data_IF_857802817711
#
_entry.id   IF_857802817711
#
_cell.length_a   1.000
_cell.length_b   1.000
_cell.length_c   1.000
_cell.angle_alpha   90.00
_cell.angle_beta   90.00
_cell.angle_gamma   90.00
#
_symmetry.space_group_name_H-M   'P 1'
#
loop_
_entity.id
_entity.type
_entity.pdbx_description
1 polymer ?
#
# COMPACT_ATOMS: atom_id res chain seq x y z
N UNK A 1 6.02 -30.44 6.15
CA UNK A 1 7.76 -31.44 6.49
C UNK A 1 7.68 -32.09 7.42
N UNK A 2 8.33 -33.55 7.25
CA UNK A 2 8.84 -34.04 8.57
C UNK A 2 9.97 -33.85 8.79
N UNK A 3 10.61 -32.24 8.15
CA UNK A 3 12.25 -32.03 8.70
C UNK A 3 12.29 -31.82 10.35
N UNK A 4 12.81 -31.88 11.11
CA UNK A 4 13.11 -31.26 12.53
C UNK A 4 14.32 -30.67 12.07
N UNK A 5 14.35 -29.32 12.53
CA UNK A 5 16.20 -28.86 13.26
C UNK A 5 16.07 -28.63 14.45
N UNK A 6 17.34 -29.39 14.77
CA UNK A 6 17.70 -28.78 16.55
C UNK A 6 18.94 -28.19 16.59
N UNK A 7 18.59 -27.05 17.20
CA UNK A 7 20.06 -25.98 17.47
C UNK A 7 20.00 -26.58 19.16
N UNK A 8 21.58 -26.24 19.16
CA UNK A 8 22.30 -26.66 20.68
C UNK A 8 23.56 -25.46 20.61
N UNK A 9 23.11 -24.28 21.50
CA UNK A 9 24.46 -23.76 21.81
C UNK A 9 25.42 -23.84 22.99
N UNK A 10 26.50 -24.36 23.33
CA UNK A 10 27.40 -24.75 24.23
C UNK A 10 28.49 -23.86 24.17
N UNK A 11 28.31 -22.63 23.86
CA UNK A 11 29.11 -21.75 24.47
C UNK A 11 28.90 -20.77 25.57
N UNK A 12 28.12 -20.93 26.24
CA UNK A 12 27.54 -20.86 27.62
C UNK A 12 27.98 -22.02 28.98
N UNK A 13 27.69 -21.25 29.70
CA UNK A 13 28.07 -22.49 31.28
C UNK A 13 26.68 -23.45 31.18
N UNK A 14 25.48 -23.17 30.44
CA UNK A 14 24.20 -23.75 29.94
C UNK A 14 24.13 -24.27 28.67
N UNK A 15 23.41 -25.67 28.59
CA UNK A 15 23.76 -25.65 26.99
C UNK A 15 22.39 -25.59 26.38
N UNK A 16 21.92 -24.64 25.54
CA UNK A 16 20.81 -23.56 25.32
C UNK A 16 20.27 -25.01 23.87
N UNK A 17 19.20 -25.26 24.06
CA UNK A 17 18.75 -26.45 23.11
C UNK A 17 17.17 -26.01 22.54
N UNK A 18 17.12 -25.54 20.91
CA UNK A 18 15.61 -24.71 20.70
C UNK A 18 15.49 -26.07 19.47
N UNK A 19 14.50 -26.50 19.55
CA UNK A 19 14.08 -27.76 18.56
C UNK A 19 12.94 -26.97 17.65
N UNK A 20 12.91 -26.96 16.18
CA UNK A 20 12.02 -26.18 15.48
C UNK A 20 11.60 -27.15 14.54
N UNK A 21 10.52 -27.64 14.61
CA UNK A 21 9.43 -28.44 14.00
C UNK A 21 8.19 -27.79 13.98
N UNK A 22 7.58 -27.53 12.47
CA UNK A 22 6.85 -26.92 11.88
C UNK A 22 5.62 -28.10 11.15
N UNK A 23 5.11 -28.73 11.57
CA UNK A 23 4.19 -30.10 11.08
C UNK A 23 3.07 -29.35 9.78
N UNK A 24 2.62 -28.21 10.27
CA UNK A 24 1.31 -27.33 9.47
C UNK A 24 2.08 -26.85 8.27
N UNK A 25 3.24 -26.69 8.23
CA UNK A 25 4.14 -26.06 7.11
C UNK A 25 3.80 -24.38 6.85
N UNK A 26 3.55 -24.07 5.81
CA UNK A 26 2.72 -22.49 5.65
C UNK A 26 1.43 -22.30 6.07
N UNK A 27 0.87 -22.95 6.81
CA UNK A 27 -0.66 -23.17 7.15
C UNK A 27 0.00 -22.56 8.88
N UNK A 28 0.83 -23.40 9.39
CA UNK A 28 1.53 -22.66 10.80
C UNK A 28 1.91 -21.77 10.30
N UNK A 29 2.70 -21.13 9.48
CA UNK A 29 3.67 -20.09 9.68
C UNK A 29 2.58 -19.05 9.40
N UNK A 30 1.53 -18.75 8.56
CA UNK A 30 0.31 -17.88 8.55
C UNK A 30 -0.39 -17.67 10.04
N UNK A 31 -0.22 -18.76 10.70
CA UNK A 31 -0.77 -18.74 12.22
C UNK A 31 -0.25 -18.08 12.78
N UNK A 32 1.32 -18.54 12.65
CA UNK A 32 2.30 -17.58 13.45
C UNK A 32 2.04 -16.02 13.63
N UNK A 33 2.37 -15.85 12.11
CA UNK A 33 2.11 -14.57 11.53
C UNK A 33 1.50 -13.70 12.32
N UNK A 34 -0.07 -14.19 12.60
CA UNK A 34 -1.05 -13.61 12.78
C UNK A 34 -1.66 -13.94 14.41
N UNK A 35 -0.53 -14.47 14.93
CA UNK A 35 -1.01 -14.81 16.27
C UNK A 35 -1.80 -14.14 17.39
N UNK A 36 -1.33 -12.75 17.45
CA UNK A 36 -1.45 -11.52 18.29
C UNK A 36 -2.51 -11.13 17.55
N UNK A 37 -3.20 -11.55 16.74
CA UNK A 37 -4.06 -10.35 15.48
C UNK A 37 -5.47 -11.57 15.25
N UNK A 38 -6.63 -10.41 15.35
CA UNK A 38 -7.72 -10.42 15.13
C UNK A 38 -8.08 -11.30 14.04
N UNK A 39 -8.34 -12.81 14.26
CA UNK A 39 -8.58 -13.38 12.84
C UNK A 39 -10.16 -13.08 12.41
N UNK A 40 -10.72 -13.36 10.84
CA UNK A 40 -12.03 -13.10 10.38
C UNK A 40 -12.09 -14.57 10.12
N UNK A 41 -11.14 -15.71 9.69
CA UNK A 41 -11.46 -17.38 9.36
C UNK A 41 -10.57 -18.06 9.72
N UNK A 42 -10.47 -19.75 9.82
CA UNK A 42 -9.32 -19.82 9.51
C UNK A 42 -8.14 -20.45 8.74
N UNK A 43 -7.79 -20.59 8.31
CA UNK A 43 -6.34 -19.99 7.63
C UNK A 43 -6.75 -21.35 6.22
N UNK A 44 -6.77 -20.60 4.96
CA UNK A 44 -7.10 -21.26 3.69
C UNK A 44 -5.89 -21.45 2.96
N UNK A 45 -6.05 -22.83 2.96
CA UNK A 45 -4.51 -23.48 1.96
C UNK A 45 -5.14 -24.26 1.05
N UNK A 46 -4.64 -23.91 -0.57
CA UNK A 46 -4.64 -24.85 -1.47
C UNK A 46 -3.10 -24.87 -1.95
N UNK A 47 -3.24 -26.23 -2.43
CA UNK A 47 -2.09 -26.79 -3.10
C UNK A 47 -2.23 -27.07 -4.89
N UNK A 48 -1.16 -26.87 -6.02
CA UNK A 48 -1.56 -27.35 -7.12
C UNK A 48 -0.35 -27.58 -7.99
N UNK A 49 -0.12 -27.96 -9.02
CA UNK A 49 0.77 -27.88 -10.13
C UNK A 49 0.48 -27.42 -11.65
N UNK A 50 1.32 -26.30 -12.33
CA UNK A 50 0.95 -26.29 -13.48
C UNK A 50 2.23 -25.86 -14.34
N UNK A 51 2.70 -26.03 -15.36
CA UNK A 51 3.64 -26.21 -16.31
C UNK A 51 5.18 -26.52 -15.51
N UNK A 52 4.90 -27.84 -14.59
CA UNK A 52 5.56 -28.28 -13.63
C UNK A 52 6.68 -27.75 -12.54
N UNK A 53 5.57 -26.40 -12.32
CA UNK A 53 5.72 -25.84 -11.34
C UNK A 53 4.99 -25.97 -10.12
N UNK A 54 4.97 -26.34 -8.61
CA UNK A 54 4.37 -27.17 -7.71
C UNK A 54 3.78 -25.51 -7.12
N UNK A 55 2.39 -25.10 -6.72
CA UNK A 55 2.35 -24.15 -5.74
C UNK A 55 1.80 -24.54 -5.09
N UNK A 56 1.69 -23.76 -3.94
CA UNK A 56 1.11 -23.96 -2.69
C UNK A 56 0.67 -22.36 -2.14
N UNK A 57 -0.34 -22.10 -1.59
CA UNK A 57 -0.54 -21.33 -1.02
C UNK A 57 -1.67 -20.95 0.52
N UNK A 58 -1.24 -20.60 1.39
CA UNK A 58 -1.86 -20.61 2.62
C UNK A 58 -2.07 -19.15 2.69
N UNK A 59 -3.33 -18.31 3.09
CA UNK A 59 -3.68 -17.17 3.59
C UNK A 59 -5.06 -16.85 4.43
N UNK A 60 -5.06 -15.61 5.36
CA UNK A 60 -6.00 -15.55 5.82
C UNK A 60 -6.07 -14.25 6.41
N UNK A 61 -7.59 -13.52 6.85
CA UNK A 61 -7.86 -12.32 6.61
C UNK A 61 -8.03 -11.88 8.26
N UNK A 62 -7.54 -10.94 8.51
CA UNK A 62 -7.56 -10.32 9.94
C UNK A 62 -7.95 -8.67 9.97
N UNK A 63 -8.43 -8.43 11.38
CA UNK A 63 -8.82 -6.74 11.62
C UNK A 63 -8.10 -5.74 11.37
N UNK A 64 -6.90 -6.05 10.94
CA UNK A 64 -5.69 -5.39 10.20
C UNK A 64 -6.26 -4.67 8.78
N UNK A 65 -5.45 -3.44 8.92
CA UNK A 65 -5.83 -3.03 7.44
C UNK A 65 -4.48 -2.63 6.23
N UNK A 66 -3.82 -3.65 6.43
CA UNK A 66 -2.76 -3.68 5.29
C UNK A 66 -2.44 -5.21 5.12
N UNK A 67 -2.12 -5.31 3.46
CA UNK A 67 -1.47 -6.23 3.08
C UNK A 67 -0.16 -7.00 4.13
N UNK A 68 0.13 -8.65 3.66
CA UNK A 68 1.38 -9.34 4.64
C UNK A 68 1.07 -10.05 3.66
N UNK A 69 2.10 -9.98 2.44
CA UNK A 69 1.96 -11.51 1.68
C UNK A 69 3.93 -11.66 0.99
N UNK A 70 3.98 -12.58 1.65
CA UNK A 70 5.63 -13.63 1.62
C UNK A 70 5.59 -14.64 0.23
N UNK A 71 6.78 -14.30 0.00
CA UNK A 71 6.73 -15.17 -1.36
C UNK A 71 8.30 -15.72 -0.97
N UNK A 72 7.72 -17.22 -1.59
CA UNK A 72 9.20 -17.96 -1.63
C UNK A 72 9.38 -18.73 -2.37
N UNK A 73 10.50 -18.88 -3.18
CA UNK A 73 10.89 -20.28 -4.30
C UNK A 73 12.04 -20.84 -3.57
N UNK A 74 11.43 -22.42 -3.97
CA UNK A 74 12.51 -23.41 -3.49
C UNK A 74 12.53 -23.28 -2.53
N UNK A 75 12.24 -22.74 -1.02
CA UNK A 75 12.44 -22.35 0.40
C UNK A 75 13.33 -21.25 0.39
N UNK A 76 13.44 -20.29 -0.50
CA UNK A 76 14.42 -19.08 -0.29
C UNK A 76 13.21 -17.55 -0.26
N UNK A 77 13.36 -17.06 0.99
CA UNK A 77 12.52 -16.54 0.78
C UNK A 77 12.88 -14.72 -0.15
N UNK A 78 11.76 -14.38 -0.88
CA UNK A 78 12.16 -13.36 -1.82
C UNK A 78 11.25 -12.23 -1.12
N UNK A 79 12.35 -11.56 -0.82
CA UNK A 79 11.93 -10.14 0.39
C UNK A 79 11.40 -9.17 -0.57
N UNK A 80 11.46 -8.93 -1.98
CA UNK A 80 11.01 -8.12 -3.23
C UNK A 80 9.48 -8.89 -3.91
N UNK A 81 9.27 -9.89 -3.24
CA UNK A 81 8.65 -10.48 -4.23
C UNK A 81 8.73 -11.40 -5.05
N UNK A 82 8.01 -10.93 -5.83
CA UNK A 82 8.20 -11.20 -7.74
C UNK A 82 7.28 -12.12 -8.27
N UNK A 83 7.28 -13.02 -9.72
CA UNK A 83 6.19 -13.20 -10.58
C UNK A 83 5.22 -13.73 -9.88
N UNK A 84 5.68 -15.06 -8.91
CA UNK A 84 4.59 -15.72 -8.24
C UNK A 84 3.61 -14.90 -7.21
N UNK A 85 4.11 -14.04 -6.80
CA UNK A 85 2.99 -12.87 -6.09
C UNK A 85 2.61 -12.06 -6.56
N UNK A 86 2.99 -11.65 -7.71
CA UNK A 86 1.73 -11.27 -8.70
C UNK A 86 0.78 -12.00 -9.51
N UNK A 87 0.65 -12.98 -9.82
CA UNK A 87 0.07 -14.44 -10.41
C UNK A 87 -1.18 -14.28 -9.57
N UNK A 88 -0.66 -14.84 -7.91
CA UNK A 88 -1.72 -14.31 -6.46
C UNK A 88 -2.59 -13.56 -6.76
N UNK A 89 -2.00 -12.74 -6.81
CA UNK A 89 -2.82 -11.20 -6.65
C UNK A 89 -3.72 -10.71 -7.29
N UNK A 90 -2.78 -11.11 -8.66
CA UNK A 90 -3.80 -10.76 -10.22
C UNK A 90 -5.09 -11.90 -10.13
N UNK A 91 -4.79 -12.99 -9.72
CA UNK A 91 -6.01 -13.86 -9.85
C UNK A 91 -6.72 -13.91 -8.78
N UNK A 92 -6.27 -13.49 -7.42
CA UNK A 92 -7.12 -13.51 -6.50
C UNK A 92 -8.50 -12.15 -6.66
N UNK A 93 -7.54 -11.35 -7.04
CA UNK A 93 -8.67 -10.34 -7.24
C UNK A 93 -9.38 -10.31 -8.32
N UNK A 94 -8.98 -10.81 -9.51
CA UNK A 94 -10.37 -11.29 -10.90
C UNK A 94 -11.22 -12.14 -9.81
N UNK A 95 -10.73 -12.98 -9.00
CA UNK A 95 -12.11 -13.87 -8.76
C UNK A 95 -12.95 -13.23 -7.57
N UNK A 96 -12.46 -12.48 -6.68
CA UNK A 96 -13.45 -11.69 -5.50
C UNK A 96 -14.07 -10.91 -5.95
N UNK A 97 -14.03 -10.07 -7.23
CA UNK A 97 -14.54 -9.21 -8.39
C UNK A 97 -15.61 -9.91 -8.73
N UNK A 98 -15.08 -11.55 -9.36
CA UNK A 98 -15.98 -12.35 -10.42
C UNK A 98 -17.56 -12.30 -9.00
N UNK A 99 -17.55 -13.00 -8.18
CA UNK A 99 -17.89 -13.38 -7.47
C UNK A 99 -18.86 -12.05 -6.43
N UNK A 100 -18.09 -10.94 -6.20
CA UNK A 100 -18.77 -9.29 -5.85
C UNK A 100 -19.92 -8.87 -6.41
N UNK A 101 -19.69 -9.35 -8.09
CA UNK A 101 -20.75 -9.53 -9.22
C UNK A 101 -21.52 -10.76 -8.99
N UNK A 102 -21.51 -11.59 -8.92
CA UNK A 102 -22.40 -12.66 -9.21
C UNK A 102 -23.23 -12.63 -7.73
N UNK A 103 -22.81 -12.13 -6.67
CA UNK A 103 -23.31 -11.54 -5.27
C UNK A 103 -24.31 -10.29 -5.03
N UNK A 104 -24.40 -9.77 -6.60
CA UNK A 104 -25.23 -8.24 -6.58
C UNK A 104 -24.46 -7.61 -5.55
N UNK A 105 -23.50 -7.42 -5.11
CA UNK A 105 -22.86 -6.70 -4.29
C UNK A 105 -21.88 -5.33 -5.46
N UNK A 106 -21.50 -5.65 -6.51
CA UNK A 106 -21.14 -4.91 -7.21
C UNK A 106 -22.50 -5.03 -8.67
N UNK A 107 -22.89 -3.90 -8.71
CA UNK A 107 -23.12 -3.74 -9.72
C UNK A 107 -22.76 -3.62 -11.08
N UNK A 108 -23.45 -3.71 -12.58
CA UNK A 108 -22.93 -3.60 -13.29
C UNK A 108 -21.74 -2.11 -14.13
N UNK A 109 -22.85 -1.09 -13.11
CA UNK A 109 -22.39 0.16 -13.63
C UNK A 109 -21.00 0.59 -12.06
N UNK A 110 -20.78 -0.44 -11.93
CA UNK A 110 -20.05 -0.26 -10.44
C UNK A 110 -18.46 -0.69 -10.76
N UNK A 111 -17.59 0.42 -10.84
CA UNK A 111 -15.93 0.21 -10.77
C UNK A 111 -15.61 -0.99 -9.93
N UNK A 112 -15.02 -2.48 -10.82
CA UNK A 112 -14.67 -3.19 -9.52
C UNK A 112 -13.75 -2.71 -8.15
N UNK A 113 -13.79 -3.44 -7.27
CA UNK A 113 -12.52 -3.39 -6.25
C UNK A 113 -10.99 -3.08 -6.65
N UNK A 114 -10.18 -2.18 -6.29
CA UNK A 114 -8.96 -2.52 -6.68
C UNK A 114 -8.15 -3.51 -6.21
N UNK A 115 -6.79 -4.01 -6.67
CA UNK A 115 -5.94 -5.24 -5.79
C UNK A 115 -5.39 -4.78 -4.38
N UNK A 116 -5.25 -3.87 -4.34
CA UNK A 116 -5.15 -3.41 -2.60
C UNK A 116 -6.70 -3.33 -1.89
N UNK A 117 -7.75 -3.01 -2.27
CA UNK A 117 -8.88 -3.13 -1.41
C UNK A 117 -9.03 -4.57 -1.52
N UNK A 118 -8.95 -5.35 -2.39
CA UNK A 118 -9.64 -6.93 -2.15
C UNK A 118 -8.32 -7.74 -0.80
N UNK A 119 -7.39 -7.25 -0.87
CA UNK A 119 -6.02 -7.61 -0.15
C UNK A 119 -5.86 -7.27 1.13
N UNK A 120 -7.21 -6.00 1.47
CA UNK A 120 -6.38 -4.76 2.71
C UNK A 120 -6.86 -6.18 3.99
N UNK A 121 -6.05 -6.36 4.97
CA UNK A 121 -5.87 -7.20 5.83
C UNK A 121 -5.98 -8.72 5.46
N UNK A 122 -5.31 -9.34 4.48
CA UNK A 122 -4.98 -10.65 4.17
C UNK A 122 -3.36 -10.48 4.39
N UNK A 123 -2.94 -11.67 5.28
CA UNK A 123 -1.65 -12.36 5.40
C UNK A 123 -1.94 -13.91 4.65
N UNK A 124 -0.74 -13.80 3.57
CA UNK A 124 -0.82 -14.94 2.91
C UNK A 124 1.13 -15.42 2.57
N UNK A 125 0.80 -16.84 2.25
CA UNK A 125 1.89 -16.98 2.24
C UNK A 125 2.17 -17.89 0.82
N UNK A 126 3.13 -17.51 -0.45
CA UNK A 126 2.84 -17.64 -1.39
C UNK A 126 4.50 -18.42 -1.90
N UNK A 127 4.22 -20.03 -2.11
CA UNK A 127 5.65 -20.55 -2.45
C UNK A 127 5.52 -21.85 -3.57
N UNK A 128 6.76 -21.48 -4.26
CA UNK A 128 6.60 -22.06 -5.37
C UNK A 128 8.00 -22.98 -5.80
N UNK A 129 8.02 -24.30 -6.13
CA UNK A 129 8.61 -25.18 -6.52
C UNK A 129 9.03 -25.00 -7.87
N UNK A 130 10.19 -24.60 -8.24
CA UNK A 130 10.36 -24.45 -9.48
C UNK A 130 11.25 -24.78 -10.18
N UNK A 131 11.77 -25.97 -11.04
CA UNK A 131 12.73 -26.54 -11.68
C UNK A 131 14.03 -25.50 -12.41
N UNK A 132 13.69 -24.31 -12.91
CA UNK A 132 14.64 -23.67 -13.55
C UNK A 132 14.31 -22.29 -12.62
N UNK A 133 14.82 -21.69 -11.41
CA UNK A 133 14.05 -20.12 -10.88
C UNK A 133 15.52 -19.31 -11.45
N UNK A 134 14.95 -18.33 -12.42
CA UNK A 134 15.70 -16.97 -12.41
C UNK A 134 14.93 -15.56 -11.25
N UNK A 135 15.94 -14.93 -10.92
CA UNK A 135 16.36 -13.95 -9.97
C UNK A 135 16.75 -12.79 -10.35
N UNK A 136 16.60 -11.62 -10.03
CA UNK A 136 17.09 -10.44 -10.21
C UNK A 136 17.39 -10.11 -9.35
N UNK A 137 18.96 -10.46 -9.91
CA UNK A 137 20.11 -10.36 -8.65
C UNK A 137 20.61 -11.61 -8.22
N UNK A 138 21.88 -11.34 -7.17
CA UNK A 138 22.61 -12.62 -7.06
C UNK A 138 21.90 -13.00 -5.30
N UNK A 139 21.40 -11.91 -4.90
CA UNK A 139 20.50 -11.96 -3.42
C UNK A 139 19.29 -13.10 -3.64
N UNK A 140 19.00 -13.41 -4.41
CA UNK A 140 17.69 -14.04 -4.77
C UNK A 140 16.35 -13.45 -4.38
N UNK A 141 16.09 -12.11 -4.15
CA UNK A 141 15.10 -11.42 -3.50
C UNK A 141 14.10 -11.51 -3.98
N UNK A 142 14.29 -11.42 -5.82
CA UNK A 142 12.72 -11.70 -6.33
C UNK A 142 13.32 -12.38 -7.49
N UNK A 143 11.80 -12.74 -7.29
CA UNK A 143 11.65 -14.24 -9.07
C UNK A 143 11.28 -13.62 -9.45
N UNK A 144 11.67 -13.90 -11.00
CA UNK A 144 11.62 -13.12 -12.42
C UNK A 144 10.93 -14.47 -13.42
N UNK A 145 10.41 -15.32 -12.72
CA UNK A 145 9.47 -16.23 -13.95
C UNK A 145 8.56 -15.74 -14.54
N UNK A 146 8.43 -15.84 -15.75
CA UNK A 146 6.68 -15.40 -16.03
C UNK A 146 6.20 -16.82 -15.96
N UNK A 147 6.48 -17.96 -16.02
CA UNK A 147 6.03 -19.04 -15.92
C UNK A 147 5.56 -19.35 -14.76
N UNK A 148 5.98 -18.80 -13.63
CA UNK A 148 6.04 -19.19 -12.10
C UNK A 148 4.55 -17.70 -12.31
N UNK A 149 4.52 -16.68 -12.77
CA UNK A 149 3.11 -16.14 -12.47
C UNK A 149 2.39 -16.84 -13.29
N UNK A 150 2.52 -17.71 -14.39
CA UNK A 150 1.04 -17.89 -15.19
C UNK A 150 0.92 -19.28 -14.23
N UNK A 151 1.55 -20.57 -13.75
CA UNK A 151 1.07 -21.40 -12.70
C UNK A 151 0.53 -20.86 -11.85
N UNK A 152 1.04 -19.48 -10.80
CA UNK A 152 0.21 -19.09 -9.67
C UNK A 152 -1.04 -19.05 -9.59
N UNK A 153 -1.03 -18.28 -10.90
CA UNK A 153 -2.68 -17.48 -11.29
C UNK A 153 -3.22 -18.81 -11.54
N UNK A 154 -2.99 -19.34 -12.40
CA UNK A 154 -3.57 -20.39 -13.27
C UNK A 154 -4.13 -21.50 -12.02
N UNK A 155 -3.26 -21.98 -10.72
CA UNK A 155 -3.79 -22.78 -9.34
C UNK A 155 -4.46 -22.48 -8.55
N UNK A 156 -4.37 -21.00 -8.35
CA UNK A 156 -5.24 -19.85 -7.58
C UNK A 156 -6.83 -20.28 -8.71
N UNK A 157 -6.55 -19.13 -9.84
CA UNK A 157 -8.19 -19.64 -10.71
C UNK A 157 -8.87 -21.14 -10.40
N UNK A 158 -8.04 -22.19 -10.16
CA UNK A 158 -8.66 -23.73 -10.30
C UNK A 158 -9.14 -23.56 -8.99
N UNK A 159 -8.36 -23.42 -7.36
CA UNK A 159 -8.76 -24.06 -6.49
C UNK A 159 -9.18 -22.77 -5.42
N UNK A 160 -9.04 -21.66 -5.41
CA UNK A 160 -9.87 -20.36 -4.49
C UNK A 160 -11.50 -20.74 -4.99
N UNK A 161 -11.74 -20.95 -6.35
CA UNK A 161 -13.53 -20.70 -6.26
C UNK A 161 -14.38 -22.05 -5.60
N UNK A 162 -13.09 -23.50 -5.56
CA UNK A 162 -13.44 -24.76 -5.20
C UNK A 162 -13.64 -24.34 -3.61
N UNK A 163 -12.80 -23.47 -3.29
CA UNK A 163 -13.18 -23.52 -1.92
C UNK A 163 -14.50 -22.49 -1.38
N UNK A 164 -14.56 -21.14 -2.01
CA UNK A 164 -15.52 -20.32 -1.49
C UNK A 164 -16.86 -21.09 -2.02
N UNK A 165 -16.91 -21.50 -2.86
CA UNK A 165 -18.66 -22.24 -3.39
C UNK A 165 -18.62 -23.02 -2.28
N UNK A 166 -17.92 -24.29 -1.23
CA UNK A 166 -18.35 -24.91 0.04
C UNK A 166 -18.16 -23.95 0.78
N UNK A 167 -17.85 -22.68 1.10
CA UNK A 167 -17.35 -21.57 2.19
C UNK A 167 -18.06 -20.44 1.93
N UNK A 168 -19.75 -20.21 1.76
CA UNK A 168 -19.67 -18.90 1.03
C UNK A 168 -19.61 -17.82 2.52
N UNK A 169 -19.74 -17.88 3.42
CA UNK A 169 -19.57 -17.28 4.69
C UNK A 169 -18.47 -16.75 4.83
N UNK A 170 -17.20 -17.38 4.44
CA UNK A 170 -15.84 -16.67 4.82
C UNK A 170 -15.81 -16.19 2.77
N UNK A 171 -16.45 -16.34 1.99
CA UNK A 171 -16.35 -15.23 0.80
C UNK A 171 -17.21 -14.41 1.39
N UNK A 172 -18.53 -14.37 1.80
CA UNK A 172 -18.90 -12.85 2.04
C UNK A 172 -18.09 -12.19 3.30
N UNK A 173 -17.42 -12.57 4.30
CA UNK A 173 -16.40 -11.90 4.96
C UNK A 173 -15.58 -11.32 4.03
N UNK A 174 -14.62 -12.21 3.41
CA UNK A 174 -13.27 -11.44 2.28
C UNK A 174 -14.16 -10.32 1.61
N UNK A 175 -15.50 -10.50 0.52
CA UNK A 175 -16.17 -9.44 -0.13
C UNK A 175 -16.53 -8.39 1.22
N UNK A 176 -16.88 -8.23 2.35
CA UNK A 176 -17.22 -7.14 2.95
C UNK A 176 -15.72 -6.63 3.40
N UNK A 177 -14.46 -7.27 3.63
CA UNK A 177 -13.11 -6.48 3.50
C UNK A 177 -13.16 -5.59 2.61
N UNK A 178 -12.63 -6.30 1.32
CA UNK A 178 -12.65 -5.10 0.15
C UNK A 178 -13.74 -3.78 0.11
N UNK A 179 -15.21 -4.38 0.36
CA UNK A 179 -16.21 -3.25 0.13
C UNK A 179 -15.55 -2.19 1.36
N UNK A 180 -15.12 -2.41 2.75
CA UNK A 180 -14.99 -1.78 3.78
C UNK A 180 -14.05 -1.06 3.17
N UNK A 181 -12.39 -1.53 2.81
CA UNK A 181 -11.12 -0.80 2.42
C UNK A 181 -11.60 0.03 0.76
N UNK A 182 -12.69 -0.37 0.44
CA UNK A 182 -13.00 0.51 -1.16
C UNK A 182 -13.64 1.78 -0.56
N UNK A 183 -14.66 1.56 0.31
CA UNK A 183 -15.16 2.83 1.15
C UNK A 183 -14.77 4.11 1.83
N UNK A 184 -13.41 3.41 2.53
CA UNK A 184 -12.48 3.84 2.88
C UNK A 184 -11.41 5.11 1.95
N UNK A 185 -10.98 4.31 0.71
CA UNK A 185 -10.13 4.86 -0.26
C UNK A 185 -11.32 5.79 -1.10
N UNK A 186 -12.69 5.86 -1.20
CA UNK A 186 -12.98 6.59 -2.19
C UNK A 186 -13.62 7.76 -1.63
N UNK A 187 -13.85 7.84 0.01
CA UNK A 187 -14.03 8.66 1.01
C UNK A 187 -12.83 9.73 1.24
N UNK A 188 -11.47 8.60 1.19
CA UNK A 188 -10.22 9.92 0.93
C UNK A 188 -10.01 10.75 -0.32
N UNK A 189 -9.67 10.14 -1.08
CA UNK A 189 -9.80 10.10 -2.68
C UNK A 189 -11.06 11.51 -3.14
N UNK A 190 -12.24 11.05 -2.12
CA UNK A 190 -13.04 12.31 -2.56
C UNK A 190 -12.97 13.52 -1.47
N UNK A 191 -12.50 13.16 -0.21
CA UNK A 191 -11.90 14.08 0.44
C UNK A 191 -10.76 15.50 -0.07
N UNK A 192 -9.84 14.46 -0.72
CA UNK A 192 -8.47 15.24 -1.43
C UNK A 192 -9.18 15.78 -2.82
N UNK A 193 -9.97 15.26 -3.27
CA UNK A 193 -10.88 16.02 -4.78
C UNK A 193 -11.31 17.48 -4.32
N UNK A 194 -11.95 17.30 -2.88
CA UNK A 194 -12.91 17.81 -2.64
C UNK A 194 -12.12 19.56 -1.81
N UNK A 195 -10.98 19.06 -1.18
CA UNK A 195 -9.98 20.02 -0.68
C UNK A 195 -8.99 20.72 -1.81
N UNK A 196 -8.34 19.86 -3.07
CA UNK A 196 -8.38 20.88 -4.15
C UNK A 196 -9.10 21.42 -5.65
N UNK A 197 -10.29 21.07 -5.34
CA UNK A 197 -11.32 21.77 -5.89
C UNK A 197 -11.91 22.97 -5.02
N UNK A 198 -11.74 22.85 -4.14
CA UNK A 198 -12.18 24.25 -3.28
C UNK A 198 -10.78 25.30 -3.32
N UNK A 199 -9.76 24.78 -3.74
CA UNK A 199 -8.57 25.65 -3.68
C UNK A 199 -8.16 25.85 -5.08
N UNK A 200 -8.90 25.32 -6.06
CA UNK A 200 -8.92 26.13 -7.63
C UNK A 200 -9.92 27.06 -7.65
N UNK A 201 -10.44 27.56 -6.73
CA UNK A 201 -11.36 28.40 -6.54
C UNK A 201 -10.96 29.71 -5.59
N UNK A 202 -10.34 29.52 -4.44
CA UNK A 202 -9.66 30.44 -3.82
C UNK A 202 -7.81 30.74 -4.01
N UNK A 203 -8.08 31.66 -5.28
CA UNK A 203 -6.61 31.96 -5.10
C UNK A 203 -6.08 33.17 -4.20
N UNK A 204 -7.48 33.62 -3.45
CA UNK A 204 -7.42 34.86 -2.81
C UNK A 204 -7.76 34.60 -1.14
N UNK A 205 -7.89 33.17 -0.95
CA UNK A 205 -8.82 33.26 0.64
C UNK A 205 -7.88 33.55 1.62
N UNK A 206 -6.52 33.28 2.25
CA UNK A 206 -6.22 33.64 3.10
C UNK A 206 -5.06 34.66 3.36
N UNK A 207 -5.26 35.76 2.60
CA UNK A 207 -4.29 36.25 2.57
C UNK A 207 -2.90 36.75 2.97
N UNK A 208 -2.39 35.35 3.24
CA UNK A 208 -0.96 34.87 3.99
C UNK A 208 0.19 34.64 2.92
N UNK A 209 -0.33 34.58 1.39
CA UNK A 209 0.85 33.93 0.68
C UNK A 209 0.31 35.60 -0.16
N UNK A 210 1.59 36.09 -0.10
CA UNK A 210 1.99 37.07 -1.51
C UNK A 210 2.78 36.57 -2.84
N UNK A 211 1.52 35.92 -3.97
CA UNK A 211 2.05 35.61 -4.72
C UNK A 211 3.25 36.52 -6.11
N UNK A 212 4.08 35.58 -6.46
CA UNK A 212 4.48 36.75 -7.82
C UNK A 212 3.82 36.81 -8.99
N UNK A 213 3.99 37.57 -9.73
CA UNK A 213 3.13 38.25 -11.01
C UNK A 213 3.97 37.04 -12.08
N UNK A 214 4.80 36.74 -12.08
CA UNK A 214 5.08 35.83 -13.11
C UNK A 214 4.63 34.51 -13.10
N UNK A 215 4.32 33.73 -14.04
CA UNK A 215 4.22 32.16 -14.49
C UNK A 215 5.02 31.58 -15.05
N UNK A 216 5.98 31.72 -15.18
CA UNK A 216 7.24 31.20 -15.68
C UNK A 216 7.99 30.27 -14.40
N UNK A 217 8.06 29.74 -13.70
CA UNK A 217 8.20 28.41 -12.56
C UNK A 217 10.29 28.83 -12.86
N UNK A 218 10.58 28.73 -13.86
CA UNK A 218 12.01 28.53 -13.53
C UNK A 218 12.74 30.26 -13.11
N UNK A 219 11.38 31.26 -13.26
CA UNK A 219 12.49 32.57 -12.48
C UNK A 219 11.76 33.04 -11.48
N UNK A 220 10.82 32.42 -10.68
CA UNK A 220 10.07 32.31 -9.64
C UNK A 220 10.86 31.73 -8.77
N UNK A 221 10.71 32.70 -6.94
CA UNK A 221 11.51 32.08 -5.73
C UNK A 221 10.24 32.41 -4.78
N UNK A 222 10.07 31.65 -3.69
CA UNK A 222 9.45 31.69 -2.50
C UNK A 222 10.09 31.90 -0.97
N UNK A 223 9.78 32.73 -0.48
CA UNK A 223 10.28 33.11 0.51
C UNK A 223 9.61 32.42 1.76
N UNK A 224 9.93 31.65 2.83
CA UNK A 224 9.48 31.16 3.73
C UNK A 224 9.43 32.41 5.01
N UNK A 225 8.72 32.89 5.63
CA UNK A 225 9.20 34.29 6.69
C UNK A 225 8.23 33.22 7.75
N UNK A 226 9.35 33.89 9.17
CA UNK A 226 8.28 33.25 10.56
C UNK A 226 7.40 34.97 10.34
N UNK A 227 6.36 34.88 10.67
CA UNK A 227 5.43 35.41 11.45
C UNK A 227 5.09 36.82 10.39
N UNK A 228 3.88 37.22 10.63
CA UNK A 228 3.26 38.25 9.84
C UNK A 228 3.86 39.67 10.05
N UNK A 229 4.58 39.78 11.15
CA UNK A 229 5.80 40.92 11.19
C UNK A 229 6.60 40.84 9.83
N UNK A 230 7.29 39.93 10.12
CA UNK A 230 8.51 39.24 8.97
C UNK A 230 7.90 39.32 7.84
N UNK A 231 6.83 38.87 7.53
CA UNK A 231 5.64 38.84 6.00
C UNK A 231 5.44 40.03 5.82
N UNK A 232 4.80 40.87 6.65
CA UNK A 232 4.81 42.65 5.99
C UNK A 232 5.55 43.53 5.23
N UNK A 233 7.37 43.05 5.74
CA UNK A 233 8.38 43.96 5.75
C UNK A 233 8.60 43.36 4.44
N UNK A 234 8.89 41.82 4.42
CA UNK A 234 9.47 40.98 3.39
C UNK A 234 8.31 41.40 1.43
N UNK A 235 7.06 41.47 2.13
CA UNK A 235 6.17 42.12 0.84
C UNK A 235 6.32 43.38 0.73
N UNK A 236 6.77 44.12 1.20
CA UNK A 236 7.24 45.39 0.47
C UNK A 236 8.43 45.85 0.22
N UNK A 237 9.62 45.01 0.47
CA UNK A 237 10.94 44.72 0.26
C UNK A 237 10.87 43.91 -1.28
N UNK A 238 10.26 42.79 -1.50
CA UNK A 238 10.62 41.87 -2.75
C UNK A 238 10.07 42.29 -4.20
N UNK A 239 10.44 41.67 -4.71
CA UNK A 239 10.18 42.05 -6.51
C UNK A 239 9.26 41.02 -6.88
N UNK A 240 8.30 41.81 -7.13
CA UNK A 240 6.71 41.24 -7.11
C UNK A 240 6.27 40.58 -8.45
N UNK A 241 7.57 40.60 -9.56
CA UNK A 241 7.54 40.26 -10.70
C UNK A 241 8.00 38.50 -10.68
N UNK A 242 9.02 38.18 -8.99
CA UNK A 242 8.89 36.89 -9.30
C UNK A 242 9.53 36.08 -7.96
N UNK A 243 9.33 37.14 -6.94
CA UNK A 243 9.44 37.04 -5.39
C UNK A 243 8.35 36.65 -4.73
N UNK A 244 7.61 35.28 -4.26
CA UNK A 244 6.42 35.48 -3.44
C UNK A 244 6.96 35.33 -1.56
N UNK A 245 6.19 35.62 -1.27
CA UNK A 245 6.33 35.57 0.20
C UNK A 245 5.53 35.10 0.67
N UNK A 246 5.53 33.55 1.84
CA UNK A 246 4.54 32.66 2.74
C UNK A 246 5.17 33.02 4.46
N UNK A 247 4.41 34.25 4.60
CA UNK A 247 4.45 33.87 6.72
C UNK A 247 3.75 32.39 6.84
N UNK A 248 4.37 32.17 7.70
CA UNK A 248 4.28 31.00 8.77
C UNK A 248 4.12 31.18 10.25
N UNK A 249 2.77 30.71 10.67
CA UNK A 249 2.87 31.64 11.95
C UNK A 249 2.85 30.01 12.95
N UNK A 250 3.90 29.94 13.95
CA UNK A 250 4.12 29.32 15.03
C UNK A 250 4.90 27.76 14.82
N UNK A 251 4.49 26.79 15.57
CA UNK A 251 5.02 25.13 15.13
C UNK A 251 4.26 24.28 14.19
N UNK A 252 4.89 24.40 12.87
CA UNK A 252 4.10 23.50 11.39
C UNK A 252 3.81 22.18 12.74
N UNK A 253 2.47 21.21 12.10
CA UNK A 253 2.54 20.43 12.44
C UNK A 253 3.35 18.77 11.93
N UNK A 254 3.73 18.17 12.95
CA UNK A 254 4.46 17.22 12.27
C UNK A 254 3.53 15.90 11.50
N UNK A 255 3.86 16.03 10.34
CA UNK A 255 3.38 15.61 9.21
C UNK A 255 3.53 14.20 9.16
N UNK A 256 4.63 13.50 9.83
CA UNK A 256 4.64 11.86 10.34
C UNK A 256 4.40 11.17 10.59
N UNK A 257 3.96 12.06 12.04
CA UNK A 257 2.97 11.52 12.82
C UNK A 257 1.66 11.94 12.68
N UNK A 258 1.28 12.52 12.60
CA UNK A 258 -0.51 13.10 12.10
C UNK A 258 -1.25 12.42 11.05
N UNK A 259 -2.42 12.28 11.41
CA UNK A 259 -3.16 11.44 10.15
C UNK A 259 -3.79 12.44 8.81
N UNK A 260 -3.81 11.90 7.76
CA UNK A 260 -4.26 12.76 6.77
C UNK A 260 -5.02 13.53 7.11
N UNK A 261 -6.27 13.61 7.84
CA UNK A 261 -7.25 14.47 8.24
C UNK A 261 -6.69 16.02 8.82
N UNK A 262 -5.43 15.56 9.70
CA UNK A 262 -5.22 16.95 10.75
C UNK A 262 -4.00 17.51 10.11
N UNK A 263 -3.65 16.52 8.74
CA UNK A 263 -2.66 17.58 8.22
C UNK A 263 -3.19 18.58 7.09
N UNK A 264 -4.24 18.22 6.27
CA UNK A 264 -5.73 18.78 5.35
C UNK A 264 -5.81 19.23 6.53
N UNK A 265 -6.35 19.21 6.93
CA UNK A 265 -7.12 19.98 8.11
C UNK A 265 -6.27 21.41 8.66
N UNK A 266 -4.98 21.78 8.66
CA UNK A 266 -4.27 22.80 8.87
C UNK A 266 -3.82 23.41 8.21
N UNK A 267 -4.41 24.93 8.57
CA UNK A 267 -3.93 25.99 7.94
C UNK A 267 -2.61 26.24 7.14
N UNK A 268 -1.43 26.25 7.38
CA UNK A 268 -0.27 26.46 7.70
C UNK A 268 -0.12 25.63 6.01
N UNK A 269 -0.24 23.92 6.33
CA UNK A 269 0.28 23.05 5.41
C UNK A 269 -0.88 22.85 4.25
N UNK A 270 -2.20 23.53 4.09
CA UNK A 270 -2.97 24.10 2.93
C UNK A 270 -1.68 24.99 2.44
N UNK A 271 -1.73 26.20 3.31
CA UNK A 271 -1.40 27.12 2.09
C UNK A 271 0.37 26.66 1.64
N UNK A 272 0.93 25.74 2.18
CA UNK A 272 2.17 25.41 1.56
C UNK A 272 1.75 24.42 0.76
N UNK A 273 0.78 23.63 0.44
CA UNK A 273 0.59 22.84 -1.05
C UNK A 273 0.20 23.79 -1.73
N UNK A 274 -0.21 24.76 -1.69
CA UNK A 274 -0.91 25.74 -2.45
C UNK A 274 0.04 26.10 -2.99
N UNK A 275 0.80 26.88 -2.40
CA UNK A 275 1.59 27.76 -2.88
C UNK A 275 2.66 26.86 -3.72
N UNK A 276 3.16 25.79 -3.45
CA UNK A 276 3.64 25.06 -4.28
C UNK A 276 2.93 24.24 -5.53
N UNK A 277 1.89 24.40 -5.60
CA UNK A 277 1.25 23.79 -6.66
C UNK A 277 1.51 22.32 -7.29
N UNK A 278 2.43 21.51 -6.34
CA UNK A 278 2.57 20.02 -7.13
C UNK A 278 1.45 19.03 -6.54
N UNK A 279 0.83 19.70 -5.60
CA UNK A 279 -0.12 18.60 -5.39
C UNK A 279 0.41 17.83 -3.86
N UNK A 280 -0.10 16.85 -3.47
CA UNK A 280 1.07 16.09 -2.53
C UNK A 280 0.45 14.49 -2.70
N UNK A 281 1.40 13.57 -2.06
CA UNK A 281 0.99 12.10 -2.48
C UNK A 281 0.80 11.57 -1.13
N UNK A 282 0.08 10.42 -1.02
CA UNK A 282 0.32 9.36 -0.33
C UNK A 282 -0.39 8.31 -0.45
N UNK A 283 0.18 7.12 -0.16
CA UNK A 283 -0.88 5.73 -0.42
C UNK A 283 -0.96 5.49 -1.81
N UNK A 284 -1.74 5.02 -2.26
CA UNK A 284 -2.52 4.79 -3.63
C UNK A 284 -2.65 6.01 -4.55
N UNK A 285 -3.03 7.45 -3.87
CA UNK A 285 -3.52 8.10 -4.76
C UNK A 285 -2.14 9.41 -5.21
N UNK A 286 -1.94 9.19 -6.14
CA UNK A 286 -0.17 10.24 -6.78
C UNK A 286 -0.88 11.36 -7.37
N UNK A 287 -1.48 12.31 -6.67
CA UNK A 287 -2.03 13.80 -7.57
C UNK A 287 -0.43 14.60 -7.45
N UNK A 288 0.34 14.15 -7.12
CA UNK A 288 2.07 15.13 -6.37
C UNK A 288 2.65 14.63 -8.18
N UNK A 289 2.68 16.09 -8.93
CA UNK A 289 3.24 15.96 -10.18
C UNK A 289 4.01 17.09 -9.97
N UNK A 290 5.95 16.61 -9.53
CA UNK A 290 6.73 17.59 -9.51
C UNK A 290 6.83 18.57 -10.36
N UNK A 291 7.16 18.58 -11.68
CA UNK A 291 6.86 19.29 -13.36
C UNK A 291 5.59 20.52 -12.74
N UNK A 292 4.71 20.91 -11.82
CA UNK A 292 3.87 21.28 -11.35
C UNK A 292 4.14 22.70 -10.69
N UNK A 293 5.22 22.41 -10.24
CA UNK A 293 6.64 23.36 -8.91
C UNK A 293 6.01 24.77 -9.68
N UNK A 294 6.13 25.38 -8.53
CA UNK A 294 5.63 27.02 -8.96
C UNK A 294 6.92 27.62 -9.04
N UNK A 295 7.90 27.70 -8.31
CA UNK A 295 9.47 28.34 -8.30
C UNK A 295 9.78 27.10 -8.11
N UNK A 296 11.25 27.92 -8.57
CA UNK A 296 12.35 27.38 -8.61
C UNK A 296 13.69 27.14 -7.34
N UNK A 297 13.16 28.32 -6.71
CA UNK A 297 14.22 28.44 -5.59
C UNK A 297 12.79 28.50 -4.11
N UNK A 298 13.85 27.91 -2.74
CA UNK A 298 12.85 28.43 -1.77
C UNK A 298 13.58 28.53 -1.07
#
# INVERSE_FOLDING_TARGET
>A
PKLTIIYEDKRGDETEHIEYHEPEGIIGFVKDLNKNIEKLHDVIYFTGESENIKVEVAFQYTSEFHENILGFCNNIYNSEGGAHITGFKTAFTGIINSYARELGILKDKDANFNGADVRNGMTAVVSVKHPDPRFEGQTKTKLDNQDANRATAKVTNDEVPLYFDKNLEVLKTVISCAEKAAKIRKAEEKAKTNLLTKQKFSFDSNGKLANCESRDASKCEIFIVEGDSAGGSAKMARNRMFQAIMPIRGKILNVEKASIDKVLANAEIKTMINAFGCGFSEGYGNDFDITKLRYDKC
#
